data_IF_593929879384
#
_entry.id   IF_593929879384
#
_cell.length_a   1.000
_cell.length_b   1.000
_cell.length_c   1.000
_cell.angle_alpha   90.00
_cell.angle_beta   90.00
_cell.angle_gamma   90.00
#
_symmetry.space_group_name_H-M   'P 1'
#
loop_
_entity.id
_entity.type
_entity.pdbx_description
1 polymer ?
#
# COMPACT_ATOMS: atom_id res chain seq x y z
N UNK A 1 2.11 5.29 -3.24
CA UNK A 1 1.88 3.49 -3.57
C UNK A 1 0.24 3.80 -4.47
N UNK A 2 -0.58 4.02 -3.46
CA UNK A 2 -1.89 4.25 -3.94
C UNK A 2 -2.22 5.12 -5.60
N UNK A 3 -1.69 6.23 -6.30
CA UNK A 3 -1.48 6.84 -7.18
C UNK A 3 -1.15 5.46 -8.25
N UNK A 4 0.12 4.57 -8.02
CA UNK A 4 0.95 3.87 -8.76
C UNK A 4 -0.39 2.60 -9.21
N UNK A 5 -0.99 2.24 -7.90
CA UNK A 5 -2.09 1.29 -7.76
C UNK A 5 -3.02 1.47 -8.90
N UNK A 6 -3.38 2.63 -8.74
CA UNK A 6 -4.60 2.76 -9.66
C UNK A 6 -4.44 3.10 -11.02
N UNK A 7 -3.19 3.99 -11.21
CA UNK A 7 -2.68 4.03 -12.53
C UNK A 7 -2.68 2.70 -13.22
N UNK A 8 -1.65 1.47 -12.71
CA UNK A 8 -1.91 0.30 -12.85
C UNK A 8 -3.13 0.11 -13.36
N UNK A 9 -3.96 -0.31 -12.61
CA UNK A 9 -5.88 -0.47 -12.24
C UNK A 9 -6.29 0.11 -13.87
N UNK A 10 -5.71 1.47 -14.22
CA UNK A 10 -6.46 2.27 -15.39
C UNK A 10 -5.50 1.45 -16.57
N UNK A 11 -4.25 1.33 -16.60
CA UNK A 11 -4.28 0.46 -17.83
C UNK A 11 -4.28 -0.90 -17.92
N UNK A 12 -4.64 -1.79 -17.07
CA UNK A 12 -5.37 -3.10 -17.23
C UNK A 12 -6.95 -2.47 -17.86
N UNK A 13 -7.59 -1.62 -17.03
CA UNK A 13 -8.86 -1.71 -17.92
C UNK A 13 -8.78 -0.57 -19.20
N UNK A 14 -7.58 -0.49 -19.43
CA UNK A 14 -7.72 0.35 -21.07
C UNK A 14 -7.15 -0.80 -21.96
N UNK A 15 -6.19 -1.49 -21.31
CA UNK A 15 -5.40 -3.06 -22.17
C UNK A 15 -6.83 -3.70 -22.00
N UNK A 16 -8.06 -4.06 -21.18
CA UNK A 16 -9.12 -5.24 -21.38
C UNK A 16 -10.28 -4.39 -22.44
N UNK A 17 -9.82 -3.09 -22.76
CA UNK A 17 -11.04 -2.15 -23.75
C UNK A 17 -12.28 -1.46 -23.06
N UNK A 18 -12.38 -1.50 -21.52
CA UNK A 18 -13.09 -1.21 -20.95
C UNK A 18 -12.81 -0.13 -19.66
N UNK A 19 -11.80 0.72 -20.54
CA UNK A 19 -11.39 2.71 -19.80
C UNK A 19 -12.52 3.36 -19.98
N UNK A 20 -12.51 4.36 -18.73
CA UNK A 20 -13.81 5.20 -18.74
C UNK A 20 -12.34 6.31 -17.98
N UNK A 21 -12.26 7.31 -18.83
CA UNK A 21 -11.61 8.76 -18.17
C UNK A 21 -11.89 8.98 -16.85
N UNK A 22 -13.39 9.30 -16.57
CA UNK A 22 -14.15 9.62 -15.63
C UNK A 22 -13.94 8.62 -14.50
N UNK A 23 -14.42 7.83 -14.81
CA UNK A 23 -14.50 6.68 -13.99
C UNK A 23 -13.35 6.19 -13.22
N UNK A 24 -11.68 6.98 -13.65
CA UNK A 24 -10.35 6.41 -13.58
C UNK A 24 -10.17 7.65 -12.51
N UNK A 25 -10.31 8.91 -12.96
CA UNK A 25 -10.16 10.10 -12.06
C UNK A 25 -11.06 10.17 -10.89
N UNK A 26 -12.24 9.72 -10.75
CA UNK A 26 -13.09 9.45 -9.52
C UNK A 26 -12.93 8.42 -8.77
N UNK A 27 -12.10 7.15 -9.15
CA UNK A 27 -11.75 6.03 -8.70
C UNK A 27 -10.38 6.92 -7.62
N UNK A 28 -9.42 6.93 -8.62
CA UNK A 28 -7.97 7.72 -8.18
C UNK A 28 -8.18 8.78 -6.78
N UNK A 29 -9.17 9.78 -7.01
CA UNK A 29 -9.50 10.76 -6.41
C UNK A 29 -10.15 9.98 -5.24
N UNK A 30 -11.10 9.25 -4.43
CA UNK A 30 -11.78 8.02 -3.77
C UNK A 30 -10.57 7.26 -3.27
N UNK A 31 -9.79 7.03 -3.58
CA UNK A 31 -8.65 6.00 -3.10
C UNK A 31 -7.96 7.02 -2.58
N UNK A 32 -7.73 8.08 -3.10
CA UNK A 32 -6.60 8.99 -1.94
C UNK A 32 -7.36 9.72 -0.95
N UNK A 33 -8.36 9.86 -1.14
CA UNK A 33 -9.00 10.21 0.06
C UNK A 33 -9.00 9.16 0.84
N UNK A 34 -9.52 8.04 0.57
CA UNK A 34 -10.05 7.11 1.67
C UNK A 34 -8.76 6.63 2.32
N UNK A 35 -7.41 6.50 1.76
CA UNK A 35 -5.84 6.35 2.52
C UNK A 35 -5.44 7.39 2.85
N UNK A 36 -5.91 8.31 2.73
CA UNK A 36 -5.69 9.81 3.14
C UNK A 36 -6.36 9.73 4.70
N UNK A 37 -7.54 9.65 4.57
CA UNK A 37 -8.20 9.74 5.81
C UNK A 37 -7.62 8.16 6.72
N UNK A 38 -7.76 6.93 6.05
CA UNK A 38 -7.06 5.89 6.88
C UNK A 38 -5.85 6.63 8.10
N UNK A 39 -5.05 7.26 6.85
CA UNK A 39 -3.60 7.84 7.68
C UNK A 39 -3.45 8.45 9.08
N UNK A 40 -4.85 9.43 8.57
CA UNK A 40 -5.20 10.43 9.63
C UNK A 40 -5.46 10.09 10.75
N UNK A 41 -6.84 8.75 10.27
CA UNK A 41 -7.17 7.85 11.48
C UNK A 41 -6.32 7.54 12.29
N UNK A 42 -5.65 6.44 11.45
CA UNK A 42 -4.18 5.98 12.52
C UNK A 42 -3.29 6.75 13.19
N UNK A 43 -3.21 8.05 12.96
CA UNK A 43 -2.59 8.77 13.68
C UNK A 43 -3.45 9.37 15.03
N UNK A 44 -4.69 9.74 15.34
CA UNK A 44 -5.84 9.73 15.81
C UNK A 44 -5.65 8.59 16.77
N UNK A 45 -5.51 7.77 16.38
CA UNK A 45 -5.89 6.49 17.39
C UNK A 45 -4.26 6.01 18.15
N UNK A 46 -3.55 6.62 17.95
CA UNK A 46 -1.92 6.55 18.23
C UNK A 46 -1.74 7.42 18.98
N UNK A 47 -1.77 8.37 18.79
CA UNK A 47 -1.77 9.79 20.19
C UNK A 47 -2.40 9.65 20.94
N UNK A 48 -4.11 8.91 20.48
CA UNK A 48 -5.34 8.51 21.95
C UNK A 48 -4.37 7.52 22.64
N UNK A 49 -3.76 6.52 21.97
CA UNK A 49 -3.15 5.09 22.58
C UNK A 49 -1.76 5.81 23.47
N UNK A 50 -1.28 6.61 23.28
CA UNK A 50 0.08 7.05 24.00
C UNK A 50 0.96 6.45 23.08
N UNK A 51 0.64 5.92 21.83
CA UNK A 51 1.75 4.80 21.24
C UNK A 51 3.12 5.32 20.41
N UNK A 52 2.58 6.50 20.01
CA UNK A 52 3.67 7.69 19.29
C UNK A 52 4.66 8.53 20.01
N UNK A 53 4.07 8.38 21.33
CA UNK A 53 5.28 9.16 22.26
C UNK A 53 6.57 8.39 22.63
N UNK A 54 7.28 9.21 22.23
CA UNK A 54 9.05 8.47 22.05
C UNK A 54 8.74 7.82 20.69
N UNK A 55 8.18 7.25 20.06
CA UNK A 55 8.15 6.62 19.12
C UNK A 55 9.61 7.07 18.09
N UNK A 56 10.83 6.00 17.43
CA UNK A 56 11.11 6.29 16.94
C UNK A 56 11.04 7.00 15.18
N UNK A 57 9.70 6.92 15.14
CA UNK A 57 9.16 7.95 14.05
C UNK A 57 9.33 9.27 14.24
N UNK A 58 8.55 9.41 15.22
CA UNK A 58 8.42 10.91 15.72
C UNK A 58 9.59 11.49 15.51
N UNK A 59 11.15 11.06 15.26
CA UNK A 59 12.45 12.13 14.84
C UNK A 59 11.98 12.53 13.79
N UNK A 60 11.78 11.89 12.96
CA UNK A 60 11.42 12.41 11.39
C UNK A 60 9.95 12.79 10.24
N UNK A 61 9.37 12.08 11.11
CA UNK A 61 8.12 11.93 10.52
C UNK A 61 7.55 13.46 10.67
N UNK A 62 6.83 14.27 9.85
CA UNK A 62 5.99 15.66 10.22
C UNK A 62 4.68 15.04 11.32
N UNK A 63 4.55 14.81 12.12
CA UNK A 63 3.08 14.79 12.59
C UNK A 63 1.91 15.73 13.55
N UNK A 64 1.42 16.19 12.88
CA UNK A 64 0.40 17.57 12.90
C UNK A 64 -0.07 17.46 14.48
N UNK A 65 -0.67 16.42 14.69
CA UNK A 65 -1.56 16.02 16.19
C UNK A 65 -0.94 15.71 17.08
N UNK A 66 0.39 15.23 17.07
CA UNK A 66 1.67 15.06 18.39
C UNK A 66 1.93 16.25 18.36
N UNK A 67 2.80 17.13 17.18
CA UNK A 67 3.42 17.81 18.04
C UNK A 67 2.12 19.57 18.20
N UNK A 68 0.96 18.97 18.40
CA UNK A 68 0.08 20.26 18.98
C UNK A 68 -0.13 21.38 17.72
N UNK A 69 0.57 21.20 16.70
CA UNK A 69 -0.04 22.21 15.36
C UNK A 69 -1.74 22.15 14.87
N UNK A 70 -1.82 21.54 14.84
CA UNK A 70 -3.82 21.22 15.24
C UNK A 70 -4.15 20.49 16.04
N UNK A 71 -5.46 21.15 16.49
CA UNK A 71 -6.78 21.02 17.16
C UNK A 71 -6.72 19.45 17.13
N UNK A 72 -7.31 18.85 18.19
CA UNK A 72 -8.26 17.48 17.92
C UNK A 72 -9.56 17.56 17.84
N UNK A 73 -10.16 18.62 17.67
CA UNK A 73 -11.19 18.74 17.24
C UNK A 73 -11.28 18.92 15.87
N UNK A 74 -10.80 20.04 15.15
CA UNK A 74 -10.68 20.31 13.93
C UNK A 74 -9.60 18.91 13.16
N UNK A 75 -8.61 18.37 13.96
CA UNK A 75 -8.32 17.11 13.67
C UNK A 75 -9.02 16.05 13.09
N UNK A 76 -10.10 15.26 13.77
CA UNK A 76 -11.31 14.71 13.95
C UNK A 76 -12.47 15.17 12.52
N UNK A 77 -12.24 16.57 12.44
CA UNK A 77 -13.79 16.55 11.43
C UNK A 77 -13.46 16.46 10.03
N UNK A 78 -11.93 16.52 10.11
CA UNK A 78 -11.17 16.51 8.79
C UNK A 78 -11.05 15.16 8.30
N UNK A 79 -10.57 13.94 9.44
CA UNK A 79 -10.95 12.76 8.94
C UNK A 79 -12.42 12.41 8.53
N UNK A 80 -13.59 12.91 9.53
CA UNK A 80 -14.97 12.41 9.24
C UNK A 80 -15.04 13.16 7.71
N UNK A 81 -14.82 14.22 7.89
CA UNK A 81 -14.80 14.96 5.98
C UNK A 81 -14.59 14.53 4.94
N UNK A 82 -13.47 13.69 5.03
CA UNK A 82 -12.56 12.72 4.13
C UNK A 82 -13.29 11.75 4.13
N UNK A 83 -13.87 10.68 4.55
CA UNK A 83 -14.50 10.04 5.21
C UNK A 83 -15.76 9.90 4.61
N UNK A 84 -16.58 10.87 4.83
CA UNK A 84 -17.80 11.04 4.19
C UNK A 84 -17.86 11.65 2.85
N UNK A 85 -16.91 12.39 1.79
CA UNK A 85 -16.42 12.83 0.58
C UNK A 85 -16.47 11.10 -0.17
N UNK A 86 -15.42 10.28 0.71
CA UNK A 86 -14.73 8.82 0.43
C UNK A 86 -16.25 8.37 0.03
N UNK A 87 -17.20 8.25 0.75
CA UNK A 87 -18.53 7.33 0.77
C UNK A 87 -19.17 7.80 -0.21
N UNK A 88 -19.32 9.36 -0.45
CA UNK A 88 -20.33 9.92 -1.64
C UNK A 88 -19.37 9.26 -2.96
N UNK A 89 -18.19 9.39 -3.04
CA UNK A 89 -17.59 8.78 -4.37
C UNK A 89 -17.81 7.51 -4.47
N UNK A 90 -17.45 6.62 -3.49
CA UNK A 90 -18.07 4.87 -3.30
C UNK A 90 -19.20 4.80 -3.78
N UNK A 91 -20.35 5.44 -3.34
CA UNK A 91 -21.89 5.13 -3.57
C UNK A 91 -22.05 5.82 -4.74
N UNK A 92 -21.45 6.55 -5.76
CA UNK A 92 -21.70 6.85 -6.91
C UNK A 92 -21.10 5.75 -7.87
N UNK A 93 -19.82 5.39 -7.36
CA UNK A 93 -19.03 4.54 -8.21
C UNK A 93 -20.08 2.81 -7.95
N UNK A 94 -20.99 2.83 -7.25
CA UNK A 94 -21.46 1.57 -6.50
C UNK A 94 -22.82 1.73 -7.53
N UNK A 95 -23.22 2.74 -7.78
CA UNK A 95 -24.47 2.95 -8.96
C UNK A 95 -24.23 2.91 -9.93
N UNK A 96 -22.76 3.02 -10.45
CA UNK A 96 -22.63 2.99 -11.61
C UNK A 96 -22.32 1.64 -12.16
N UNK A 97 -20.95 1.07 -11.39
CA UNK A 97 -20.38 0.00 -11.82
C UNK A 97 -21.42 -1.25 -10.61
N UNK A 98 -22.13 -1.13 -9.76
CA UNK A 98 -22.87 -2.36 -9.01
C UNK A 98 -22.10 -2.71 -7.93
N UNK A 99 -22.45 -3.30 -7.13
CA UNK A 99 -22.14 -3.41 -5.54
C UNK A 99 -20.88 -3.99 -5.09
N UNK A 100 -20.50 -4.45 -6.21
CA UNK A 100 -19.42 -4.93 -5.64
C UNK A 100 -18.54 -3.98 -5.49
N UNK A 101 -18.44 -2.62 -6.26
CA UNK A 101 -17.60 -1.86 -5.59
C UNK A 101 -17.68 -1.01 -4.03
N UNK A 102 -19.21 -1.16 -4.02
CA UNK A 102 -19.29 -1.13 -2.39
C UNK A 102 -18.46 -2.03 -1.35
N UNK A 103 -18.53 -3.64 -1.44
CA UNK A 103 -17.83 -4.25 -0.95
C UNK A 103 -16.83 -4.46 -1.26
N UNK A 104 -15.82 -4.14 -2.23
CA UNK A 104 -14.57 -3.46 -1.94
C UNK A 104 -14.09 -1.96 -1.13
N UNK A 105 -14.98 -1.45 -0.57
CA UNK A 105 -15.03 0.00 -0.20
C UNK A 105 -15.24 -0.60 1.16
N UNK A 106 -15.77 -1.22 1.83
CA UNK A 106 -16.18 -1.91 2.88
C UNK A 106 -14.99 -2.16 3.51
N UNK A 107 -14.06 -3.24 2.47
CA UNK A 107 -13.29 -4.36 2.90
C UNK A 107 -11.96 -3.16 3.19
N UNK A 108 -11.94 -2.19 2.20
CA UNK A 108 -10.68 -1.36 2.47
C UNK A 108 -11.01 -0.39 3.56
N UNK A 109 -11.85 -0.05 4.12
CA UNK A 109 -11.80 0.62 5.17
C UNK A 109 -12.03 0.03 6.34
N UNK A 110 -12.62 -1.86 6.37
CA UNK A 110 -12.16 -2.26 7.52
C UNK A 110 -10.80 -2.61 8.24
N UNK A 111 -10.38 -3.01 6.80
CA UNK A 111 -8.86 -3.43 6.87
C UNK A 111 -7.80 -1.78 7.09
N UNK A 112 -8.45 -0.78 6.79
CA UNK A 112 -7.89 0.49 7.52
C UNK A 112 -8.15 1.36 9.18
N UNK A 113 -9.38 0.65 9.45
CA UNK A 113 -9.95 0.95 10.99
C UNK A 113 -9.54 0.34 11.77
N UNK A 114 -9.63 -1.46 11.34
CA UNK A 114 -9.41 -2.31 12.21
C UNK A 114 -7.55 -2.60 11.94
N UNK A 115 -6.92 -2.15 11.05
CA UNK A 115 -5.48 -1.85 11.25
C UNK A 115 -5.03 -1.44 12.75
N UNK A 116 -5.93 0.00 13.12
CA UNK A 116 -5.32 0.44 14.67
C UNK A 116 -6.53 0.64 15.51
N UNK A 117 -7.70 0.58 15.48
CA UNK A 117 -8.41 0.82 16.25
C UNK A 117 -8.76 -0.25 16.56
N UNK A 118 -9.40 -0.68 17.91
CA UNK A 118 -10.00 -1.39 18.73
C UNK A 118 -11.31 -2.22 18.40
N UNK A 119 -11.88 -3.41 18.59
CA UNK A 119 -11.26 -4.44 18.99
C UNK A 119 -9.57 -5.30 18.62
N UNK A 120 -9.05 -4.96 17.44
CA UNK A 120 -8.87 -6.19 16.37
C UNK A 120 -7.26 -5.63 16.12
N UNK A 121 -7.23 -3.98 16.34
CA UNK A 121 -5.46 -3.70 16.22
C UNK A 121 -4.51 -4.32 15.49
N UNK A 122 -4.95 -4.95 13.95
CA UNK A 122 -4.04 -6.31 13.52
C UNK A 122 -2.75 -5.56 12.89
N UNK A 123 -2.38 -4.29 13.48
CA UNK A 123 -0.86 -3.73 13.42
C UNK A 123 0.05 -4.07 14.39
N UNK A 124 -1.01 -4.50 15.53
CA UNK A 124 -0.35 -5.13 16.94
C UNK A 124 -0.39 -6.67 17.23
N UNK A 125 -0.52 -7.24 16.26
CA UNK A 125 -0.41 -8.71 15.89
C UNK A 125 0.69 -8.92 14.41
N UNK A 126 1.10 -10.04 14.35
CA UNK A 126 1.73 -10.81 13.52
C UNK A 126 1.20 -11.01 12.25
N UNK A 127 0.15 -10.45 11.92
CA UNK A 127 -1.03 -10.28 10.64
C UNK A 127 -0.59 -9.11 9.92
N UNK A 128 0.06 -7.89 10.48
CA UNK A 128 0.10 -6.88 9.81
C UNK A 128 0.35 -6.76 8.23
N UNK A 129 1.59 -7.35 8.30
CA UNK A 129 2.18 -7.57 6.84
C UNK A 129 1.41 -8.33 5.56
N UNK A 130 0.51 -9.59 6.21
CA UNK A 130 -0.20 -10.09 5.32
C UNK A 130 -1.40 -8.99 5.08
N UNK A 131 -1.95 -7.85 5.95
CA UNK A 131 -3.02 -7.02 5.78
C UNK A 131 -3.29 -5.56 4.90
N UNK A 132 -1.70 -5.47 5.36
CA UNK A 132 -0.95 -4.42 4.19
C UNK A 132 -1.00 -5.28 2.71
N UNK A 133 -0.66 -6.06 2.56
CA UNK A 133 -0.13 -6.77 1.25
C UNK A 133 -1.76 -7.10 0.77
N UNK A 134 -2.70 -7.64 1.27
CA UNK A 134 -4.48 -7.33 0.86
C UNK A 134 -4.79 -5.97 0.79
N UNK A 135 -5.09 -5.13 1.34
CA UNK A 135 -5.07 -4.03 1.62
C UNK A 135 -4.53 -2.82 0.43
N UNK A 136 -3.29 -3.14 0.04
CA UNK A 136 -2.58 -2.44 -1.27
C UNK A 136 -2.73 -3.11 -2.24
N UNK A 137 -2.27 -4.23 -2.58
CA UNK A 137 -2.16 -4.93 -3.46
C UNK A 137 -3.54 -5.38 -3.98
N UNK A 138 -4.49 -6.77 -3.89
CA UNK A 138 -5.30 -7.21 -4.38
C UNK A 138 -6.80 -6.28 -4.40
N UNK A 139 -6.89 -5.94 -3.02
CA UNK A 139 -8.23 -4.78 -3.00
C UNK A 139 -8.16 -3.51 -3.74
N UNK A 140 -6.97 -2.36 -3.31
CA UNK A 140 -6.59 -1.25 -3.81
C UNK A 140 -6.72 -1.50 -5.92
N UNK A 141 -6.02 -2.49 -6.14
CA UNK A 141 -5.77 -2.18 -7.24
C UNK A 141 -6.82 -3.13 -8.35
N UNK A 142 -7.03 -4.61 -7.96
CA UNK A 142 -8.13 -4.71 -7.98
C UNK A 142 -9.73 -4.22 -7.88
N UNK A 143 -10.05 -4.00 -6.78
CA UNK A 143 -11.12 -2.67 -6.31
C UNK A 143 -10.92 -1.66 -7.75
N UNK A 144 -9.88 -0.65 -7.68
CA UNK A 144 -9.75 0.18 -8.74
C UNK A 144 -9.80 -0.53 -9.91
N UNK A 145 -9.79 -1.47 -10.67
CA UNK A 145 -9.92 -1.91 -11.69
C UNK A 145 -11.46 -2.13 -12.14
N UNK A 146 -12.15 -2.89 -11.04
CA UNK A 146 -13.89 -3.29 -10.98
C UNK A 146 -14.35 -1.65 -11.45
N UNK A 147 -13.79 -0.72 -10.17
CA UNK A 147 -14.36 0.44 -10.27
C UNK A 147 -14.39 1.29 -11.46
N UNK A 148 -13.28 1.22 -12.15
CA UNK A 148 -13.20 1.22 -13.67
C UNK A 148 -14.07 0.71 -14.62
N UNK A 149 -13.93 -0.92 -15.23
CA UNK A 149 -14.64 -1.41 -15.56
C UNK A 149 -15.70 -2.08 -15.77
N UNK A 150 -16.55 -2.19 -14.27
CA UNK A 150 -17.41 -2.80 -13.82
C UNK A 150 -17.29 -4.25 -13.83
N UNK A 151 -16.40 -5.14 -14.16
CA UNK A 151 -16.03 -6.38 -14.56
C UNK A 151 -15.06 -6.86 -13.21
N UNK A 152 -15.17 -8.35 -13.03
CA UNK A 152 -14.15 -9.21 -11.89
C UNK A 152 -13.71 -9.32 -12.78
N UNK A 153 -11.73 -9.27 -12.81
CA UNK A 153 -10.84 -10.39 -13.49
C UNK A 153 -9.71 -10.69 -12.19
N UNK A 154 -9.21 -11.42 -12.35
CA UNK A 154 -7.86 -12.59 -11.54
C UNK A 154 -6.82 -11.84 -11.96
N UNK A 155 -6.54 -11.00 -12.98
CA UNK A 155 -5.73 -10.54 -13.44
C UNK A 155 -5.31 -9.40 -12.67
N UNK A 156 -5.84 -7.92 -12.54
CA UNK A 156 -5.50 -7.13 -11.88
C UNK A 156 -5.26 -7.45 -10.32
N UNK A 157 -5.80 -8.67 -9.74
CA UNK A 157 -5.62 -9.39 -8.40
C UNK A 157 -3.89 -9.87 -8.40
N UNK A 158 -3.34 -10.13 -9.51
CA UNK A 158 -2.41 -11.60 -9.40
C UNK A 158 -1.31 -10.30 -10.05
N UNK A 159 -1.66 -9.49 -10.97
CA UNK A 159 -0.99 -8.25 -10.96
C UNK A 159 -0.23 -7.26 -9.80
N UNK A 160 -1.15 -7.03 -8.91
CA UNK A 160 -1.17 -6.57 -7.72
C UNK A 160 -0.10 -7.11 -6.51
N UNK A 161 0.22 -8.86 -6.76
CA UNK A 161 1.49 -9.19 -6.07
C UNK A 161 2.61 -8.36 -5.43
N UNK A 162 3.04 -8.13 -6.80
CA UNK A 162 4.71 -7.19 -6.60
C UNK A 162 4.44 -5.80 -5.78
N UNK A 163 3.43 -5.07 -6.40
CA UNK A 163 3.43 -3.98 -6.01
C UNK A 163 2.87 -3.91 -3.86
N UNK A 164 2.05 -5.36 -3.86
CA UNK A 164 1.75 -5.30 -2.49
C UNK A 164 3.19 -6.13 -1.71
N UNK A 165 3.50 -7.04 -2.03
CA UNK A 165 5.13 -7.35 -1.08
C UNK A 165 5.67 -6.58 -0.97
N UNK A 166 5.76 -5.15 -1.52
CA UNK A 166 6.44 -3.90 -1.16
C UNK A 166 6.17 -3.36 -0.57
N UNK A 167 4.89 -2.80 -0.23
CA UNK A 167 3.93 -2.33 0.67
C UNK A 167 4.18 -3.74 2.14
N UNK A 168 4.23 -4.29 2.24
CA UNK A 168 4.39 -5.27 3.14
C UNK A 168 6.08 -4.95 3.92
N UNK A 169 6.45 -5.48 2.63
CA UNK A 169 8.16 -4.98 3.11
C UNK A 169 8.55 -3.49 4.15
N UNK A 170 7.74 -2.30 3.37
CA UNK A 170 7.77 -1.02 4.11
C UNK A 170 7.34 -1.50 5.43
N UNK A 171 6.21 -2.23 5.93
CA UNK A 171 5.72 -2.65 7.14
C UNK A 171 6.77 -3.15 7.86
N UNK A 172 7.45 -3.85 7.32
CA UNK A 172 8.67 -5.18 7.90
C UNK A 172 9.88 -4.60 8.33
N UNK A 173 10.50 -3.24 7.36
CA UNK A 173 11.36 -2.70 7.67
C UNK A 173 11.10 -1.89 8.67
N UNK A 174 9.87 -1.18 9.25
CA UNK A 174 9.47 -0.86 10.32
C UNK A 174 9.48 -1.41 11.60
N UNK A 175 9.00 -2.84 11.76
CA UNK A 175 8.43 -3.46 12.46
C UNK A 175 10.16 -3.85 13.24
N UNK A 176 11.09 -4.13 11.77
CA UNK A 176 12.28 -4.53 12.45
C UNK A 176 13.22 -3.58 13.40
N UNK A 177 12.73 -1.76 12.83
CA UNK A 177 14.00 -1.04 13.52
C UNK A 177 13.16 -0.75 15.21
N UNK A 178 11.69 -1.11 14.81
CA UNK A 178 10.88 -0.92 15.91
C UNK A 178 10.81 -2.19 17.07
N UNK A 179 11.42 -3.15 16.62
CA UNK A 179 11.66 -4.27 17.55
C UNK A 179 11.83 -4.15 18.92
N UNK A 180 12.59 -3.66 19.56
CA UNK A 180 12.89 -3.60 20.98
C UNK A 180 11.94 -2.56 21.53
N UNK A 181 11.26 -1.67 20.63
CA UNK A 181 10.59 -0.33 21.09
C UNK A 181 8.73 -1.03 21.45
N UNK A 182 8.63 -1.79 20.41
CA UNK A 182 7.05 -2.78 20.08
C UNK A 182 7.34 -3.86 21.32
N UNK A 183 8.15 -4.41 21.33
CA UNK A 183 8.13 -5.28 22.29
C UNK A 183 8.18 -4.55 24.24
N UNK A 184 8.65 -3.56 24.30
CA UNK A 184 8.25 -2.79 25.95
C UNK A 184 6.83 -2.45 25.57
N UNK A 185 6.33 -1.94 25.04
CA UNK A 185 4.84 -1.66 24.70
C UNK A 185 3.78 -2.48 24.79
N UNK A 186 4.48 -4.16 23.88
CA UNK A 186 3.63 -5.33 24.44
C UNK A 186 2.81 -5.54 23.03
N UNK A 187 3.35 -4.86 22.10
CA UNK A 187 2.96 -5.05 20.60
C UNK A 187 3.65 -6.17 20.15
N UNK A 188 2.91 -7.27 18.95
CA UNK A 188 3.96 -8.48 19.03
C UNK A 188 3.63 -8.30 17.13
N UNK A 189 4.49 -8.43 16.72
CA UNK A 189 4.49 -8.26 14.85
C UNK A 189 5.56 -9.57 14.32
N UNK A 190 5.78 -9.87 13.10
CA UNK A 190 6.82 -10.69 13.03
C UNK A 190 7.93 -10.52 13.20
N UNK A 191 8.68 -9.04 13.53
CA UNK A 191 9.64 -8.76 13.97
C UNK A 191 10.18 -8.85 15.41
N UNK A 192 9.12 -8.81 16.01
CA UNK A 192 9.05 -9.05 17.59
C UNK A 192 9.32 -10.65 18.13
N UNK A 193 8.64 -11.22 16.87
CA UNK A 193 8.13 -12.91 17.73
C UNK A 193 9.58 -13.26 17.08
N UNK A 194 10.34 -13.24 16.22
CA UNK A 194 11.63 -13.95 15.79
C UNK A 194 12.75 -13.27 16.30
N UNK A 195 14.61 -13.91 15.93
CA UNK A 195 15.46 -13.23 15.87
C UNK A 195 15.67 -11.83 15.49
N UNK A 196 16.35 -11.06 15.39
CA UNK A 196 16.97 -9.64 14.31
C UNK A 196 17.16 -10.26 12.93
N UNK A 197 17.85 -11.71 12.83
CA UNK A 197 18.62 -12.41 11.98
C UNK A 197 17.43 -13.14 10.92
N UNK A 198 16.38 -13.70 11.70
CA UNK A 198 15.18 -14.08 10.85
C UNK A 198 14.38 -13.02 10.38
N UNK A 199 14.15 -12.32 10.86
CA UNK A 199 13.79 -10.57 10.66
C UNK A 199 14.00 -10.21 8.71
N UNK A 200 15.05 -10.09 9.39
CA UNK A 200 16.15 -9.66 8.20
C UNK A 200 16.33 -11.02 6.80
N UNK A 201 15.85 -12.16 7.40
CA UNK A 201 16.11 -12.67 6.19
C UNK A 201 14.92 -12.59 5.52
N UNK A 202 13.58 -12.31 6.33
CA UNK A 202 12.16 -12.42 5.79
C UNK A 202 11.73 -11.13 4.83
N UNK A 203 12.61 -10.42 5.15
CA UNK A 203 12.91 -8.57 4.51
C UNK A 203 13.67 -9.15 3.03
N UNK A 204 14.61 -10.12 2.95
CA UNK A 204 15.30 -10.36 1.64
C UNK A 204 14.19 -10.98 0.71
N UNK A 205 13.65 -12.42 1.93
CA UNK A 205 12.53 -12.96 1.09
C UNK A 205 11.17 -12.47 0.30
N UNK A 206 10.59 -11.48 0.64
CA UNK A 206 9.59 -10.66 0.32
C UNK A 206 10.02 -9.72 -0.74
N UNK A 207 10.92 -9.56 -0.95
CA UNK A 207 11.81 -8.72 -1.41
C UNK A 207 12.27 -9.27 -2.68
N UNK A 208 13.30 -10.28 -2.83
CA UNK A 208 13.23 -11.37 -3.71
C UNK A 208 12.04 -11.86 -4.80
N UNK A 209 11.04 -12.13 -3.93
CA UNK A 209 9.99 -12.61 -4.53
C UNK A 209 8.84 -11.60 -5.22
N UNK A 210 9.00 -10.28 -4.55
CA UNK A 210 8.27 -9.11 -5.69
C UNK A 210 8.87 -9.18 -7.19
N UNK A 211 10.55 -9.27 -7.17
CA UNK A 211 10.87 -9.29 -8.68
C UNK A 211 10.74 -10.77 -8.95
N UNK A 212 10.87 -11.84 -8.77
CA UNK A 212 10.41 -13.19 -9.02
C UNK A 212 8.83 -13.31 -9.43
N UNK A 213 8.10 -12.45 -8.47
CA UNK A 213 6.43 -12.84 -8.65
C UNK A 213 6.52 -11.37 -10.30
N UNK A 214 7.14 -10.79 -10.57
CA UNK A 214 7.20 -9.65 -11.56
C UNK A 214 7.59 -10.77 -12.76
N UNK A 215 8.35 -11.53 -13.12
CA UNK A 215 8.69 -12.40 -13.81
C UNK A 215 7.84 -13.46 -14.43
N UNK A 216 7.02 -14.07 -13.55
CA UNK A 216 6.57 -14.69 -13.00
C UNK A 216 5.45 -14.61 -14.43
N UNK A 217 4.53 -13.17 -13.69
CA UNK A 217 3.28 -12.73 -14.40
C UNK A 217 3.96 -12.13 -15.92
N UNK A 218 5.23 -11.97 -16.36
CA UNK A 218 5.43 -11.80 -17.25
C UNK A 218 5.38 -12.88 -18.53
N UNK A 219 5.74 -14.13 -17.71
CA UNK A 219 5.95 -15.64 -18.20
C UNK A 219 4.52 -16.08 -18.35
N UNK A 220 3.41 -15.41 -17.70
CA UNK A 220 2.29 -15.83 -17.91
C UNK A 220 1.17 -15.51 -18.53
N UNK A 221 1.96 -13.78 -19.29
CA UNK A 221 1.54 -12.79 -20.06
C UNK A 221 0.17 -11.79 -19.34
N UNK A 222 0.42 -12.00 -17.80
CA UNK A 222 -0.52 -11.14 -17.38
C UNK A 222 0.02 -9.33 -17.04
N UNK A 223 1.49 -9.08 -17.67
CA UNK A 223 2.07 -8.27 -17.66
C UNK A 223 3.01 -8.43 -19.28
N UNK A 224 3.13 -7.58 -19.47
CA UNK A 224 4.06 -7.68 -21.07
C UNK A 224 5.57 -7.48 -20.14
N UNK A 225 6.43 -7.80 -21.54
CA UNK A 225 7.82 -7.91 -21.00
C UNK A 225 8.02 -6.05 -20.46
N UNK A 226 7.46 -5.40 -21.13
CA UNK A 226 8.26 -4.30 -20.54
C UNK A 226 7.86 -3.33 -19.22
N UNK A 227 7.26 -4.53 -18.38
CA UNK A 227 7.22 -5.03 -17.08
C UNK A 227 8.37 -5.29 -16.34
N UNK A 228 9.52 -5.82 -16.65
CA UNK A 228 10.57 -5.89 -16.88
C UNK A 228 11.23 -4.37 -16.31
N UNK A 229 11.28 -3.35 -17.30
CA UNK A 229 11.70 -1.81 -16.72
C UNK A 229 11.60 -1.77 -15.31
N UNK A 230 10.85 -2.22 -14.26
CA UNK A 230 10.85 -2.51 -12.97
C UNK A 230 11.97 -2.63 -12.32
N UNK A 231 12.88 -3.67 -13.06
CA UNK A 231 14.43 -4.04 -12.70
C UNK A 231 15.35 -2.86 -12.95
N UNK A 232 15.17 -1.81 -13.12
CA UNK A 232 16.36 -0.83 -13.24
C UNK A 232 16.46 -0.51 -11.59
N UNK A 233 14.90 -0.44 -10.48
CA UNK A 233 15.17 -0.44 -9.21
C UNK A 233 16.03 -1.40 -8.54
N UNK A 234 16.59 -2.60 -9.12
CA UNK A 234 16.97 -3.91 -8.25
C UNK A 234 18.72 -3.38 -7.40
N UNK A 235 19.11 -2.41 -7.98
CA UNK A 235 20.32 -1.78 -7.73
C UNK A 235 20.17 -1.20 -6.09
N UNK A 236 18.73 -0.24 -6.16
CA UNK A 236 18.48 0.66 -5.21
C UNK A 236 17.99 -1.06 -3.80
N UNK A 237 17.19 -1.91 -4.04
CA UNK A 237 16.81 -3.18 -3.42
C UNK A 237 18.12 -3.82 -3.37
N UNK A 238 19.32 -3.75 -4.13
CA UNK A 238 20.55 -4.66 -3.19
C UNK A 238 21.42 -3.44 -2.50
N UNK A 239 21.54 -2.02 -2.45
CA UNK A 239 22.25 -1.10 -1.52
C UNK A 239 21.55 -0.75 -0.22
N UNK A 240 19.96 -1.73 -0.34
CA UNK A 240 18.94 -1.02 0.95
C UNK A 240 19.69 -2.77 1.46
N UNK A 241 19.24 -3.94 1.13
CA UNK A 241 19.80 -5.27 1.48
C UNK A 241 21.17 -5.14 2.56
N UNK A 242 22.15 -4.42 1.30
CA UNK A 242 23.65 -4.56 1.82
C UNK A 242 23.27 -3.52 3.32
N UNK A 243 22.94 -2.48 3.10
CA UNK A 243 22.54 -1.58 4.38
C UNK A 243 22.17 -1.93 6.08
N UNK A 244 20.76 -2.56 5.42
CA UNK A 244 20.06 -3.40 6.39
C UNK A 244 20.52 -4.69 6.91
N UNK A 245 21.42 -5.09 6.46
CA UNK A 245 21.78 -6.19 6.91
C UNK A 245 23.21 -6.10 8.16
N UNK A 246 24.22 -4.99 7.61
CA UNK A 246 25.17 -4.46 9.00
C UNK A 246 23.98 -3.77 10.20
N UNK A 247 23.18 -2.57 9.63
CA UNK A 247 22.33 -1.68 10.70
C UNK A 247 21.11 -1.67 10.62
N UNK A 248 20.04 -1.57 10.62
CA UNK A 248 18.45 -1.32 10.07
C UNK A 248 18.60 0.61 10.24
N UNK A 249 18.54 1.48 9.26
CA UNK A 249 18.38 2.95 9.91
C UNK A 249 17.35 3.14 10.72
N UNK A 250 17.26 4.45 10.80
CA UNK A 250 15.80 5.03 11.21
C UNK A 250 14.99 4.95 10.54
N UNK A 251 15.47 5.36 8.87
CA UNK A 251 15.01 5.48 8.08
C UNK A 251 14.17 4.35 7.08
N UNK A 252 14.45 3.37 7.37
CA UNK A 252 14.46 2.16 6.77
C UNK A 252 13.21 1.54 6.38
N UNK A 253 12.01 2.30 6.60
CA UNK A 253 10.39 2.47 6.49
C UNK A 253 10.74 3.07 5.17
N UNK A 254 11.08 4.39 5.39
CA UNK A 254 11.16 5.40 4.20
C UNK A 254 11.92 5.17 2.79
N UNK A 255 13.11 4.39 2.95
CA UNK A 255 14.24 3.87 1.84
C UNK A 255 12.98 2.69 1.21
N UNK A 256 12.47 1.84 1.93
CA UNK A 256 11.70 0.88 1.85
C UNK A 256 10.97 1.35 0.65
N UNK A 257 10.02 2.44 0.96
CA UNK A 257 8.90 3.40 0.24
C UNK A 257 9.36 3.47 -0.88
N UNK A 258 10.96 4.57 -0.64
CA UNK A 258 10.88 5.02 -2.02
C UNK A 258 11.29 3.80 -2.96
N UNK A 259 12.40 2.93 -2.20
CA UNK A 259 11.78 1.36 -3.64
C UNK A 259 10.13 1.17 -3.79
N UNK A 260 9.62 1.02 -3.05
CA UNK A 260 8.50 0.16 -3.43
C UNK A 260 8.11 1.35 -4.71
N UNK A 261 7.82 2.69 -4.92
CA UNK A 261 7.70 3.97 -4.99
C UNK A 261 8.33 3.88 -6.53
N UNK A 262 9.19 3.70 -6.57
CA UNK A 262 10.55 3.56 -7.75
C UNK A 262 10.21 2.40 -8.91
N UNK A 263 10.04 1.30 -8.20
CA UNK A 263 9.47 -0.27 -8.47
C UNK A 263 8.16 -0.20 -9.16
N UNK A 264 7.19 0.63 -8.67
CA UNK A 264 6.09 0.50 -8.89
C UNK A 264 5.96 1.37 -10.23
N UNK A 265 6.40 2.51 -10.11
CA UNK A 265 6.50 3.79 -10.91
C UNK A 265 7.16 3.29 -12.55
N UNK A 266 8.07 2.36 -12.27
CA UNK A 266 8.93 1.89 -13.60
C UNK A 266 8.16 0.87 -14.08
N UNK A 267 7.43 0.45 -13.66
CA UNK A 267 6.53 -1.43 -13.52
C UNK A 267 5.36 -0.27 -14.26
N UNK A 268 4.28 0.44 -13.73
CA UNK A 268 3.72 1.28 -14.38
C UNK A 268 4.00 1.90 -15.75
N UNK A 269 4.75 2.57 -16.06
CA UNK A 269 5.46 3.43 -16.98
C UNK A 269 5.71 2.41 -17.94
N UNK A 270 6.27 0.82 -17.92
CA UNK A 270 6.15 -0.24 -18.39
C UNK A 270 4.83 -0.47 -19.21
N UNK A 271 4.51 -1.04 -17.96
CA UNK A 271 2.61 -1.29 -19.10
C UNK A 271 2.01 -0.22 -19.96
N UNK A 272 2.52 1.15 -19.18
CA UNK A 272 2.10 2.20 -20.46
C UNK A 272 2.31 2.49 -21.44
N UNK A 273 4.12 2.58 -21.70
CA UNK A 273 4.80 1.85 -22.89
C UNK A 273 3.96 0.88 -23.86
N UNK A 274 3.97 -0.33 -23.22
CA UNK A 274 3.30 -1.47 -23.84
C UNK A 274 2.16 -0.75 -24.51
N UNK A 275 1.28 -0.49 -24.35
CA UNK A 275 0.00 0.14 -24.52
C UNK A 275 0.66 1.05 -25.79
N UNK A 276 1.64 2.19 -25.36
CA UNK A 276 1.18 3.22 -27.01
C UNK A 276 2.30 2.24 -28.04
N UNK A 277 2.84 1.22 -27.68
CA UNK A 277 3.74 0.89 -28.21
C UNK A 277 2.66 -0.07 -29.41
N UNK A 278 1.92 -0.64 -28.77
CA UNK A 278 0.78 -1.49 -29.45
C UNK A 278 -0.30 -0.99 -30.11
N UNK A 279 -0.05 0.41 -29.77
CA UNK A 279 -1.24 0.98 -30.25
C UNK A 279 -1.24 2.37 -31.43
N UNK A 280 0.20 2.99 -31.48
CA UNK A 280 0.69 3.36 -32.99
C UNK A 280 1.79 2.54 -33.93
N UNK A 281 2.26 1.41 -33.31
CA UNK A 281 3.56 0.85 -34.09
C UNK A 281 3.27 -0.58 -34.54
#
# INVERSE_FOLDING_TARGET
MTFVATCLAGIMAYTYGSFNIFLFILTMIGLLIAHTAANMANDWYDVKHGVDENAPTAEYRPHPLLFGQVDKRTYKMVVFALYAIGLSISLYLTWVQGIAVMIFSILGVLFGVFYTADPIKLKHHSVGEISVFLAFGPLMVGGAFYAITGVFSWDPMFASVPIGLLVALVLLANNIRDKDFDAKVGISTVATDVQESTGMNYYKALLALAYITTIILVAARVFSPFALISFISIKEALNIVKEFSVKVPLTSDQQTAQLALHFGVLLTLGELLNVIYYTYF
#
